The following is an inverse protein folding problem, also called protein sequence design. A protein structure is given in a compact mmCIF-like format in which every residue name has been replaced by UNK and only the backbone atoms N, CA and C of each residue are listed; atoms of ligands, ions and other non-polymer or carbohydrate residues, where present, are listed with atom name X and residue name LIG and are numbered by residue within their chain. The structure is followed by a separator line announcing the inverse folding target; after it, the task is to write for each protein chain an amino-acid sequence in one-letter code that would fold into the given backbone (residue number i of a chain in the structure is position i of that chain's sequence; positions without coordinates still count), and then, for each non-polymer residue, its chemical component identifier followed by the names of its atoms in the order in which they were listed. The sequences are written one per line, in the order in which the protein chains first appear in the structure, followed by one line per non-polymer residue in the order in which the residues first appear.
data_IF_085073013828
#
_entry.id   IF_085073013828
#
_cell.length_a   1.000
_cell.length_b   1.000
_cell.length_c   1.000
_cell.angle_alpha   90.00
_cell.angle_beta   90.00
_cell.angle_gamma   90.00
#
_symmetry.space_group_name_H-M   'P 1'
#
loop_
_entity.id
_entity.type
_entity.pdbx_description
1 polymer ?
#
# COMPACT_ATOMS: atom_id res chain seq x y z
N UNK A 1 0.54 2.98 3.10
CA UNK A 1 -0.75 2.40 3.71
C UNK A 1 -0.23 1.07 4.04
N UNK A 2 -0.88 0.23 4.34
CA UNK A 2 -1.01 -1.39 4.31
C UNK A 2 -2.02 -2.02 4.40
N UNK A 3 -2.73 -3.29 3.36
CA UNK A 3 -3.61 -4.12 3.50
C UNK A 3 -3.39 -5.20 4.01
N UNK A 4 -4.66 -5.97 4.78
CA UNK A 4 -4.59 -6.71 5.88
C UNK A 4 -5.91 -8.00 5.01
N UNK A 5 -5.58 -9.13 4.93
CA UNK A 5 -6.51 -10.03 5.37
C UNK A 5 -6.27 -11.37 6.16
N UNK A 6 -7.78 -12.12 6.24
CA UNK A 6 -7.81 -13.16 6.69
C UNK A 6 -7.42 -14.23 5.65
N UNK A 7 -7.12 -15.09 6.05
CA UNK A 7 -6.43 -16.13 5.03
C UNK A 7 -6.42 -18.06 5.72
N UNK A 8 -6.94 -18.84 4.87
CA UNK A 8 -7.38 -20.24 5.62
C UNK A 8 -6.34 -21.20 4.25
N UNK A 9 -5.22 -21.55 4.57
CA UNK A 9 -5.10 -22.51 3.85
C UNK A 9 -4.20 -22.06 2.55
N UNK A 10 -3.87 -20.77 2.81
CA UNK A 10 -3.36 -19.46 1.67
C UNK A 10 -4.05 -18.76 0.69
N UNK A 11 -5.46 -19.36 0.95
CA UNK A 11 -6.19 -18.44 0.56
C UNK A 11 -7.04 -17.11 0.90
N UNK A 12 -6.84 -15.95 0.21
CA UNK A 12 -7.15 -14.71 0.83
C UNK A 12 -9.08 -14.55 1.03
N UNK A 13 -9.74 -14.50 2.04
CA UNK A 13 -10.87 -14.91 2.23
C UNK A 13 -11.66 -13.62 2.37
N UNK A 14 -11.07 -12.31 3.14
CA UNK A 14 -11.27 -11.13 3.66
C UNK A 14 -10.32 -10.21 3.43
N UNK A 15 -10.39 -9.33 2.99
CA UNK A 15 -9.60 -8.02 2.69
C UNK A 15 -9.96 -6.98 3.85
N UNK A 16 -9.25 -6.19 4.21
CA UNK A 16 -9.18 -4.93 4.88
C UNK A 16 -8.32 -3.55 4.76
N UNK A 17 -8.35 -2.58 5.33
CA UNK A 17 -7.82 -1.27 4.97
C UNK A 17 -6.82 -0.82 6.31
N UNK A 18 -7.84 -1.80 7.76
CA UNK A 18 -7.61 -0.96 8.80
C UNK A 18 -7.26 -2.84 9.93
N UNK A 19 -6.14 -2.03 10.22
CA UNK A 19 -5.27 -3.43 11.09
C UNK A 19 -6.15 -3.87 11.91
N UNK A 20 -6.95 -2.59 12.99
CA UNK A 20 -8.01 -3.58 14.01
C UNK A 20 -8.88 -3.74 13.83
N UNK A 21 -9.91 -3.65 12.57
CA UNK A 21 -11.37 -3.85 11.87
C UNK A 21 -10.38 -5.55 11.13
N UNK A 22 -9.59 -5.56 10.93
CA UNK A 22 -9.23 -6.91 10.46
C UNK A 22 -9.18 -8.05 11.79
N UNK A 23 -8.41 -7.44 12.82
CA UNK A 23 -8.45 -8.10 14.34
C UNK A 23 -9.88 -8.50 15.01
N UNK A 24 -10.35 -7.36 14.85
CA UNK A 24 -12.08 -7.74 15.46
C UNK A 24 -12.33 -8.49 14.57
N UNK A 25 -12.23 -8.93 13.13
CA UNK A 25 -12.91 -10.09 12.71
C UNK A 25 -12.37 -11.02 12.35
N UNK A 26 -10.76 -11.29 13.04
CA UNK A 26 -10.19 -12.14 13.83
C UNK A 26 -10.57 -12.90 14.19
N UNK A 27 -10.73 -12.67 15.36
CA UNK A 27 -11.10 -12.91 16.71
C UNK A 27 -12.08 -13.29 16.70
N UNK A 28 -13.35 -12.77 16.43
CA UNK A 28 -14.32 -13.76 15.77
C UNK A 28 -14.69 -14.45 15.63
N UNK A 29 -13.50 -14.62 14.37
CA UNK A 29 -14.14 -15.92 13.90
C UNK A 29 -12.77 -17.39 14.07
N UNK A 30 -12.03 -16.98 14.79
CA UNK A 30 -10.65 -17.66 15.41
C UNK A 30 -11.59 -19.10 16.55
N UNK A 31 -12.67 -18.69 16.95
CA UNK A 31 -13.37 -19.52 17.73
C UNK A 31 -13.60 -20.76 17.55
N UNK A 32 -13.94 -20.63 16.14
CA UNK A 32 -15.03 -21.71 15.18
C UNK A 32 -13.68 -22.04 14.39
N UNK A 33 -12.47 -21.86 13.84
CA UNK A 33 -12.08 -21.86 12.65
C UNK A 33 -10.46 -21.36 13.28
N UNK A 34 -9.90 -22.45 13.42
CA UNK A 34 -8.45 -22.88 13.70
C UNK A 34 -7.42 -22.52 13.38
N UNK A 35 -7.62 -23.15 11.59
CA UNK A 35 -7.00 -22.64 10.75
C UNK A 35 -6.62 -20.89 9.85
N UNK A 36 -7.91 -20.42 10.37
CA UNK A 36 -7.80 -18.85 10.08
C UNK A 36 -6.28 -18.35 10.72
N UNK A 37 -5.90 -16.75 9.57
CA UNK A 37 -4.83 -16.56 9.77
C UNK A 37 -5.07 -14.72 9.42
N UNK A 38 -4.99 -13.84 10.57
CA UNK A 38 -4.99 -12.44 9.92
C UNK A 38 -3.34 -11.91 9.78
N UNK A 39 -3.09 -11.56 8.59
CA UNK A 39 -1.91 -10.50 8.40
C UNK A 39 -1.74 -10.02 7.40
N UNK A 40 -0.47 -8.99 7.40
CA UNK A 40 -0.68 -8.45 6.17
C UNK A 40 -0.54 -8.61 4.55
N UNK A 41 -1.04 -8.71 4.38
CA UNK A 41 -1.01 -8.92 2.22
C UNK A 41 -0.05 -8.25 1.80
N UNK A 42 0.84 -8.79 0.77
CA UNK A 42 1.80 -8.90 0.47
C UNK A 42 1.40 -7.85 -1.18
N UNK A 43 2.50 -7.58 -1.77
CA UNK A 43 2.01 -6.49 -2.70
C UNK A 43 1.60 -7.22 -4.15
N UNK A 44 1.35 -8.44 -3.99
CA UNK A 44 1.43 -9.51 -5.46
C UNK A 44 -0.04 -10.09 -5.01
N UNK A 45 -0.38 -9.89 -3.99
CA UNK A 45 -1.90 -10.22 -3.27
C UNK A 45 -3.06 -9.58 -3.31
N UNK A 46 -2.62 -8.47 -3.66
CA UNK A 46 -3.30 -7.08 -3.65
C UNK A 46 -3.88 -6.97 -4.91
N UNK A 47 -5.53 -6.58 -5.13
CA UNK A 47 -6.05 -5.89 -6.38
C UNK A 47 -5.41 -5.40 -6.77
N UNK A 48 -5.77 -5.05 -8.03
CA UNK A 48 -4.74 -3.71 -8.39
C UNK A 48 -5.37 -2.54 -8.52
N UNK A 49 -6.56 -2.08 -7.95
CA UNK A 49 -6.79 -0.81 -7.37
C UNK A 49 -6.57 -0.54 -5.83
N UNK A 50 -6.14 -1.93 -5.26
CA UNK A 50 -5.12 -1.76 -3.86
C UNK A 50 -3.66 -1.50 -3.95
N UNK A 51 -3.03 -2.47 -4.66
CA UNK A 51 -1.50 -1.90 -5.31
C UNK A 51 -1.80 0.03 -5.63
N UNK A 52 -2.73 0.21 -6.53
CA UNK A 52 -2.61 1.39 -6.52
C UNK A 52 -2.84 2.58 -5.39
N UNK A 53 -3.62 1.93 -4.43
CA UNK A 53 -3.83 3.01 -3.22
C UNK A 53 -2.00 2.85 -2.78
N UNK A 54 -1.82 1.68 -2.41
CA UNK A 54 -0.69 1.20 -1.86
C UNK A 54 0.46 2.37 -2.55
N UNK A 55 0.64 2.13 -3.64
CA UNK A 55 1.67 3.19 -4.47
C UNK A 55 1.16 4.28 -4.45
N UNK A 56 0.17 4.55 -4.51
CA UNK A 56 0.05 6.57 -4.03
C UNK A 56 0.19 6.95 -2.70
N UNK A 57 -0.13 6.03 -1.88
CA UNK A 57 0.32 6.48 -0.38
C UNK A 57 1.73 6.60 -0.34
N UNK A 58 2.25 5.24 -1.15
CA UNK A 58 4.10 5.49 -1.02
C UNK A 58 4.59 6.46 -1.40
N UNK A 59 3.97 6.99 -2.93
CA UNK A 59 4.40 8.72 -3.45
C UNK A 59 4.39 9.68 -2.74
N UNK A 60 3.06 9.79 -1.86
CA UNK A 60 3.14 11.25 -0.61
C UNK A 60 4.46 10.60 -0.08
N UNK A 61 4.19 9.92 0.40
CA UNK A 61 5.42 9.69 2.34
C UNK A 61 7.13 9.95 1.08
N UNK A 62 7.20 10.13 0.03
CA UNK A 62 8.51 10.16 -0.73
C UNK A 62 8.46 11.69 -0.62
N UNK A 63 7.41 11.99 -1.21
CA UNK A 63 6.80 13.59 -1.71
C UNK A 63 7.35 14.54 -0.09
N UNK A 64 6.27 14.04 0.70
CA UNK A 64 6.23 15.11 2.10
C UNK A 64 8.16 14.61 2.79
N UNK A 65 8.96 13.44 2.63
CA UNK A 65 10.23 13.44 2.69
C UNK A 65 11.15 14.37 1.66
N UNK A 66 11.31 14.13 0.32
CA UNK A 66 11.62 15.38 -0.26
C UNK A 66 11.55 17.02 0.29
N UNK A 67 10.38 17.74 0.27
CA UNK A 67 10.06 18.47 1.23
C UNK A 67 10.27 19.25 1.88
N UNK A 68 10.50 17.90 3.24
CA UNK A 68 10.46 18.00 4.49
C UNK A 68 12.49 18.54 3.91
N UNK A 69 12.78 17.48 2.90
CA UNK A 69 14.96 17.55 2.80
C UNK A 69 14.85 18.19 2.36
N UNK A 70 13.86 19.46 1.36
CA UNK A 70 14.52 20.51 0.74
C UNK A 70 14.83 21.82 1.79
N UNK A 71 13.50 21.60 2.84
CA UNK A 71 13.31 22.69 3.25
C UNK A 71 14.61 22.64 4.93
N UNK A 72 15.29 21.68 4.75
CA UNK A 72 15.53 21.28 6.16
C UNK A 72 17.35 21.26 5.43
N UNK A 73 18.24 21.10 4.46
CA UNK A 73 19.16 20.39 4.04
C UNK A 73 19.75 20.79 2.56
N UNK A 74 20.90 21.31 2.43
CA UNK A 74 21.51 21.63 1.34
C UNK A 74 21.88 20.72 0.50
N UNK A 75 20.99 19.36 0.77
CA UNK A 75 21.65 18.32 0.11
C UNK A 75 21.44 17.68 -1.33
N UNK A 76 21.94 18.22 -2.11
CA UNK A 76 21.50 18.15 -4.10
C UNK A 76 21.63 16.69 -3.74
N UNK A 77 22.71 15.40 -3.49
CA UNK A 77 22.70 13.96 -4.10
C UNK A 77 21.51 13.18 -3.41
N UNK A 78 21.26 13.57 -2.24
CA UNK A 78 20.41 12.35 -1.59
C UNK A 78 18.99 12.77 -2.07
N UNK A 79 18.54 14.09 -2.66
CA UNK A 79 17.34 14.53 -3.47
C UNK A 79 17.17 14.10 -5.18
N UNK A 80 18.36 14.12 -5.84
CA UNK A 80 18.30 13.89 -6.97
C UNK A 80 17.77 11.92 -7.19
N UNK A 81 18.26 10.78 -6.64
CA UNK A 81 17.79 9.82 -6.97
C UNK A 81 16.56 9.52 -6.10
N UNK A 82 15.91 10.19 -5.25
CA UNK A 82 14.90 10.28 -4.54
C UNK A 82 13.95 11.16 -5.07
N UNK A 83 14.00 11.45 -6.08
CA UNK A 83 13.36 12.58 -7.20
C UNK A 83 12.88 11.80 -8.44
N UNK A 84 14.23 11.45 -8.94
CA UNK A 84 14.15 9.76 -9.83
C UNK A 84 12.86 9.33 -9.51
N UNK A 85 12.96 8.52 -8.51
CA UNK A 85 12.33 7.48 -8.05
C UNK A 85 10.68 7.83 -7.89
N UNK A 86 10.36 8.96 -6.93
CA UNK A 86 9.12 9.39 -7.01
C UNK A 86 8.11 9.78 -8.41
N UNK A 87 9.02 10.66 -9.33
CA UNK A 87 8.70 10.96 -10.89
C UNK A 87 8.34 9.03 -11.47
N UNK A 88 9.14 8.43 -11.55
CA UNK A 88 8.88 6.86 -11.83
C UNK A 88 7.90 6.32 -11.43
N UNK A 89 7.35 6.46 -10.12
CA UNK A 89 6.40 6.04 -9.47
C UNK A 89 5.18 6.73 -9.40
N UNK A 90 4.86 7.79 -9.23
CA UNK A 90 3.64 8.76 -10.63
C UNK A 90 3.74 8.27 -11.84
N UNK A 91 4.56 8.49 -12.72
CA UNK A 91 4.30 7.70 -14.09
C UNK A 91 3.61 6.41 -14.00
N UNK A 92 3.91 5.68 -13.33
CA UNK A 92 3.62 4.41 -13.37
C UNK A 92 1.90 4.17 -12.04
N UNK A 93 1.09 5.39 -11.89
CA UNK A 93 0.58 5.24 -11.15
C UNK A 93 -0.70 5.74 -12.21
N UNK A 94 0.00 7.02 -12.83
CA UNK A 94 -0.67 7.80 -13.61
C UNK A 94 -1.20 6.56 -15.06
N UNK A 95 0.11 5.80 -15.01
CA UNK A 95 -0.23 5.26 -16.57
C UNK A 95 -1.79 3.85 -16.27
N UNK A 96 -1.08 3.59 -14.87
CA UNK A 96 -1.97 2.18 -14.50
C UNK A 96 -3.87 2.99 -14.10
N UNK A 97 -3.83 4.18 -13.91
CA UNK A 97 -5.20 4.75 -13.69
C UNK A 97 -5.50 4.84 -15.03
N UNK A 98 -5.01 4.89 -16.19
CA UNK A 98 -5.31 5.38 -17.35
C UNK A 98 -6.20 3.84 -17.89
N UNK A 99 -5.31 2.50 -17.73
CA UNK A 99 -5.06 1.52 -18.27
C UNK A 99 -6.96 0.86 -17.53
N UNK A 100 -7.23 1.61 -16.24
CA UNK A 100 -8.07 0.66 -15.44
C UNK A 100 -9.29 1.42 -15.31
N UNK A 101 -9.17 2.56 -16.29
CA UNK A 101 -10.98 3.17 -16.39
C UNK A 101 -11.06 4.46 -15.92
N UNK A 102 -10.13 4.27 -14.14
CA UNK A 102 -10.06 5.69 -13.42
C UNK A 102 -9.71 6.93 -13.95
N UNK A 103 -10.91 7.49 -14.78
CA UNK A 103 -11.10 8.85 -15.51
C UNK A 103 -11.12 9.63 -14.29
N UNK A 104 -10.23 10.65 -14.02
CA UNK A 104 -10.40 11.88 -13.30
C UNK A 104 -11.50 12.55 -13.04
#
# INVERSE_FOLDING_TARGET
MKKYGIVKNGVILERFSDRDEMKREFIKRREEDRELWGRELKFDELLEDEKLEVMEERLKGIRDFLDFAHENYDGRTIQTHTRIYADELQWSIEHAKRNTGHKK
#
